data_IF_689229832019
#
_entry.id   IF_689229832019
#
_cell.length_a   1.000
_cell.length_b   1.000
_cell.length_c   1.000
_cell.angle_alpha   90.00
_cell.angle_beta   90.00
_cell.angle_gamma   90.00
#
_symmetry.space_group_name_H-M   'P 1'
#
loop_
_entity.id
_entity.type
_entity.pdbx_description
1 polymer ?
#
# COMPACT_ATOMS: atom_id res chain seq x y z
N UNK A 1 -2.02 -32.35 37.57
CA UNK A 1 -0.93 -31.88 37.66
C UNK A 1 -0.45 -30.61 36.96
N UNK A 2 -1.44 -30.58 35.87
CA UNK A 2 -1.31 -29.25 35.03
C UNK A 2 -1.70 -28.05 35.79
N UNK A 3 -2.70 -27.89 36.62
CA UNK A 3 -3.13 -26.84 36.85
C UNK A 3 -2.71 -26.47 38.10
N UNK A 4 -1.53 -27.03 38.56
CA UNK A 4 -0.61 -26.41 39.66
C UNK A 4 0.57 -25.40 38.83
N UNK A 5 0.70 -25.19 37.43
CA UNK A 5 1.71 -25.02 36.83
C UNK A 5 0.91 -23.76 36.23
N UNK A 6 0.29 -23.55 36.18
CA UNK A 6 -0.87 -22.43 35.46
C UNK A 6 -1.10 -21.59 36.83
N UNK A 7 -1.17 -21.58 37.94
CA UNK A 7 -1.48 -20.76 39.12
C UNK A 7 -0.28 -19.73 38.58
N UNK A 8 1.10 -19.26 38.57
CA UNK A 8 1.77 -18.16 38.82
C UNK A 8 1.64 -17.10 37.13
N UNK A 9 1.12 -17.97 36.17
CA UNK A 9 0.86 -17.02 34.95
C UNK A 9 -0.62 -16.21 35.26
N UNK A 10 -1.69 -16.88 36.04
CA UNK A 10 -2.92 -16.22 36.82
C UNK A 10 -2.33 -15.07 37.25
N UNK A 11 -1.85 -15.46 38.34
CA UNK A 11 -1.27 -14.37 39.45
C UNK A 11 -0.45 -13.03 39.20
N UNK A 12 0.17 -13.20 38.26
CA UNK A 12 0.65 -12.22 36.92
C UNK A 12 -0.46 -11.24 36.47
N UNK A 13 -1.31 -12.05 35.77
CA UNK A 13 -2.26 -11.62 35.15
C UNK A 13 -2.80 -10.92 35.72
N UNK A 14 -3.42 -11.05 37.18
CA UNK A 14 -4.03 -10.75 38.28
C UNK A 14 -3.84 -9.60 39.08
N UNK A 15 -2.13 -9.22 39.02
CA UNK A 15 -1.17 -8.52 39.31
C UNK A 15 -1.75 -7.23 38.57
N UNK A 16 -1.32 -7.44 37.45
CA UNK A 16 -1.61 -6.55 36.12
C UNK A 16 -3.05 -6.26 35.84
N UNK A 17 -3.79 -6.47 35.81
CA UNK A 17 -5.06 -6.04 35.77
C UNK A 17 -5.50 -5.37 37.14
N UNK A 18 -5.29 -5.52 38.49
CA UNK A 18 -4.92 -4.65 39.55
C UNK A 18 -4.55 -3.39 39.46
N UNK A 19 -3.20 -3.71 39.30
CA UNK A 19 -2.32 -2.46 39.44
C UNK A 19 -3.05 -1.44 38.28
N UNK A 20 -3.37 -1.68 36.74
CA UNK A 20 -4.66 -1.10 35.93
C UNK A 20 -5.67 -0.39 36.44
N UNK A 21 -6.40 -1.19 36.84
CA UNK A 21 -7.35 -0.87 37.92
C UNK A 21 -6.81 0.21 38.92
N UNK A 22 -6.17 0.02 39.90
CA UNK A 22 -5.67 1.13 41.00
C UNK A 22 -5.04 2.60 40.24
N UNK A 23 -4.12 2.29 38.99
CA UNK A 23 -4.20 3.52 37.95
C UNK A 23 -5.21 4.23 37.90
N UNK A 24 -6.19 3.43 37.20
CA UNK A 24 -7.33 4.25 36.26
C UNK A 24 -8.11 4.63 37.23
N UNK A 25 -8.67 4.19 38.13
CA UNK A 25 -9.38 5.09 39.21
C UNK A 25 -8.98 5.35 40.49
N UNK A 26 -7.52 5.36 40.73
CA UNK A 26 -7.23 6.41 42.18
C UNK A 26 -6.16 7.39 41.01
N UNK A 27 -5.38 6.86 40.18
CA UNK A 27 -4.37 8.04 39.81
C UNK A 27 -5.13 9.09 38.76
N UNK A 28 -5.66 8.40 37.66
CA UNK A 28 -6.29 9.43 36.23
C UNK A 28 -7.23 9.81 36.62
N UNK A 29 -7.25 11.36 36.66
CA UNK A 29 -8.14 12.34 36.96
C UNK A 29 -9.65 11.41 36.14
N UNK A 30 -10.55 11.94 36.49
CA UNK A 30 -12.02 11.84 36.16
C UNK A 30 -12.40 12.63 34.88
N UNK A 31 -13.53 12.45 34.41
CA UNK A 31 -13.60 13.28 32.70
C UNK A 31 -14.28 14.51 33.53
N UNK A 32 -13.50 15.82 32.82
CA UNK A 32 -14.14 16.58 33.55
C UNK A 32 -15.54 17.19 32.76
N UNK A 33 -15.97 16.68 31.55
CA UNK A 33 -16.84 16.80 30.96
C UNK A 33 -18.21 15.31 30.58
N UNK A 34 -19.04 15.05 30.46
CA UNK A 34 -19.63 13.81 30.34
C UNK A 34 -19.48 13.36 28.96
N UNK A 35 -19.45 14.46 28.11
CA UNK A 35 -19.65 14.49 26.58
C UNK A 35 -18.14 14.16 25.61
N UNK A 36 -17.49 13.93 26.63
CA UNK A 36 -16.19 13.51 25.92
C UNK A 36 -15.69 12.65 25.99
N UNK A 37 -15.15 12.10 24.24
CA UNK A 37 -15.14 10.68 24.14
C UNK A 37 -13.94 10.01 24.70
N UNK A 38 -12.82 10.83 25.09
CA UNK A 38 -11.44 10.36 26.38
C UNK A 38 -11.49 10.87 27.47
N UNK A 39 -11.04 10.01 28.07
CA UNK A 39 -10.23 10.53 29.80
C UNK A 39 -9.06 11.27 29.18
N UNK A 40 -9.17 12.71 29.74
CA UNK A 40 -7.84 13.43 29.60
C UNK A 40 -7.08 12.54 30.57
N UNK A 41 -5.40 12.60 29.99
CA UNK A 41 -4.53 11.64 30.23
C UNK A 41 -3.80 12.54 31.73
N UNK A 42 -4.76 13.42 32.48
CA UNK A 42 -3.92 13.87 33.80
C UNK A 42 -3.99 13.35 35.04
N UNK A 43 -2.82 13.20 35.30
CA UNK A 43 -2.88 12.63 36.67
C UNK A 43 -3.12 13.13 38.39
N UNK A 44 -4.13 12.51 39.02
CA UNK A 44 -4.81 13.18 40.06
C UNK A 44 -3.27 12.69 41.14
N UNK A 45 -3.28 13.51 42.00
CA UNK A 45 -2.23 12.92 43.07
C UNK A 45 -1.12 12.44 42.35
N UNK A 46 -0.39 13.33 41.97
CA UNK A 46 1.44 13.07 41.11
C UNK A 46 1.97 12.39 42.34
N UNK A 47 2.01 12.69 43.15
CA UNK A 47 3.11 12.17 44.81
C UNK A 47 2.97 10.82 44.68
N UNK A 48 1.22 10.33 45.00
CA UNK A 48 0.95 8.95 45.35
C UNK A 48 1.60 8.08 44.39
N UNK A 49 1.11 8.34 42.88
CA UNK A 49 1.36 7.29 41.83
C UNK A 49 2.68 7.54 41.76
N UNK A 50 3.91 8.34 41.71
CA UNK A 50 5.38 8.18 41.84
C UNK A 50 5.79 7.41 43.30
N UNK A 51 5.38 7.39 44.17
CA UNK A 51 5.09 6.41 45.16
C UNK A 51 5.06 5.29 44.86
N UNK A 52 3.50 4.95 43.71
CA UNK A 52 3.27 3.43 43.81
C UNK A 52 4.44 2.90 42.85
N UNK A 53 4.54 4.03 41.68
CA UNK A 53 5.68 3.54 41.10
C UNK A 53 6.64 3.05 41.18
N UNK A 54 7.63 3.87 41.93
CA UNK A 54 8.61 3.63 43.11
C UNK A 54 8.64 1.93 43.31
N UNK A 55 7.64 1.25 44.07
CA UNK A 55 7.28 0.47 45.13
C UNK A 55 7.05 -0.81 43.87
N UNK A 56 6.64 -0.49 42.75
CA UNK A 56 6.72 -1.49 41.61
C UNK A 56 7.68 -1.47 40.34
N UNK A 57 8.64 -0.42 40.69
CA UNK A 57 9.48 -0.91 39.45
C UNK A 57 10.03 -1.66 39.33
N UNK A 58 11.01 -2.65 40.60
CA UNK A 58 11.49 -3.96 40.15
C UNK A 58 10.72 -4.79 39.23
N UNK A 59 9.40 -5.30 39.71
CA UNK A 59 8.37 -5.95 39.11
C UNK A 59 8.14 -5.04 37.49
N UNK A 60 8.20 -3.96 37.56
CA UNK A 60 8.00 -3.77 35.99
C UNK A 60 9.69 -3.59 35.33
N UNK A 61 10.27 -3.79 35.89
CA UNK A 61 11.67 -4.06 35.20
C UNK A 61 11.84 -5.83 34.71
N UNK A 62 11.38 -6.57 35.67
CA UNK A 62 11.04 -7.82 34.69
C UNK A 62 10.19 -8.41 33.94
N UNK A 63 9.25 -7.47 34.27
CA UNK A 63 7.88 -7.60 33.26
C UNK A 63 8.31 -7.25 31.67
N UNK A 64 8.84 -6.01 32.13
CA UNK A 64 9.86 -5.48 30.62
C UNK A 64 10.48 -6.44 30.34
N UNK A 65 11.46 -7.04 30.75
CA UNK A 65 12.15 -7.75 30.11
C UNK A 65 11.82 -9.10 29.65
N UNK A 66 10.47 -9.74 30.27
CA UNK A 66 9.65 -10.66 29.34
C UNK A 66 8.82 -10.11 27.84
N UNK A 67 8.68 -8.92 28.20
CA UNK A 67 8.23 -8.54 26.67
C UNK A 67 9.38 -8.49 26.33
N UNK A 68 10.52 -7.57 26.23
CA UNK A 68 11.66 -7.97 25.40
C UNK A 68 12.04 -8.80 24.38
N UNK A 69 11.88 -10.01 25.43
CA UNK A 69 12.55 -11.68 25.44
C UNK A 69 11.34 -11.88 24.27
N UNK A 70 9.93 -11.70 24.84
CA UNK A 70 8.83 -12.17 23.95
C UNK A 70 8.89 -11.20 22.34
N UNK A 71 9.20 -10.42 22.53
CA UNK A 71 9.30 -9.49 20.94
C UNK A 71 10.56 -9.87 19.87
N UNK A 72 11.52 -10.63 20.94
CA UNK A 72 12.86 -10.99 19.78
C UNK A 72 12.31 -12.18 19.58
N UNK A 73 11.53 -13.40 19.85
CA UNK A 73 11.33 -14.77 19.92
C UNK A 73 9.75 -14.43 18.72
N UNK A 74 9.13 -13.68 18.80
CA UNK A 74 7.92 -13.58 17.91
C UNK A 74 8.39 -12.71 16.74
N UNK A 75 9.79 -11.83 16.38
CA UNK A 75 10.14 -11.15 15.16
C UNK A 75 11.32 -12.97 15.22
N UNK A 76 11.91 -13.45 15.68
CA UNK A 76 12.65 -14.50 14.96
C UNK A 76 11.24 -15.58 14.19
N UNK A 77 10.28 -15.97 14.44
CA UNK A 77 9.61 -16.64 14.51
C UNK A 77 8.55 -16.27 12.78
N UNK A 78 8.51 -14.86 12.69
CA UNK A 78 8.28 -14.19 11.92
C UNK A 78 9.12 -14.46 10.99
N UNK A 79 10.52 -13.95 10.81
CA UNK A 79 11.23 -13.77 10.50
C UNK A 79 11.42 -15.12 9.36
N UNK A 80 11.35 -15.83 9.87
CA UNK A 80 11.90 -17.35 9.69
C UNK A 80 10.43 -17.56 8.72
N UNK A 81 9.50 -17.39 8.77
CA UNK A 81 7.98 -17.59 7.93
C UNK A 81 8.23 -16.69 6.95
N UNK A 82 8.44 -15.55 7.03
CA UNK A 82 8.49 -14.24 6.04
C UNK A 82 9.74 -14.80 4.94
N UNK A 83 10.94 -15.37 5.48
CA UNK A 83 12.19 -15.46 4.52
C UNK A 83 11.76 -16.42 3.70
N UNK A 84 10.68 -17.72 3.52
CA UNK A 84 9.90 -18.66 3.01
C UNK A 84 9.36 -17.40 1.91
N UNK A 85 8.67 -16.33 1.77
CA UNK A 85 7.69 -15.50 0.97
C UNK A 85 8.47 -14.00 0.45
N UNK A 86 9.38 -14.19 0.00
CA UNK A 86 10.02 -13.06 -0.55
C UNK A 86 8.77 -11.64 -1.24
N UNK A 87 7.64 -12.12 -1.36
CA UNK A 87 6.95 -11.07 -1.30
C UNK A 87 6.76 -9.82 -0.62
N UNK A 88 7.19 -9.73 0.47
CA UNK A 88 7.21 -8.84 2.20
C UNK A 88 8.41 -9.04 2.93
N UNK A 89 9.42 -7.82 2.62
CA UNK A 89 10.12 -7.14 3.82
C UNK A 89 10.13 -7.00 4.57
N UNK A 90 11.05 -8.53 5.13
CA UNK A 90 11.27 -8.28 6.48
C UNK A 90 11.56 -6.90 7.39
N UNK A 91 12.34 -6.35 6.74
CA UNK A 91 12.94 -4.88 7.52
C UNK A 91 11.88 -3.64 8.02
N UNK A 92 11.82 -3.36 9.07
CA UNK A 92 10.94 -1.92 8.56
C UNK A 92 11.19 -0.92 7.86
N UNK A 93 9.71 -0.42 7.54
CA UNK A 93 9.27 0.50 6.39
C UNK A 93 10.53 1.96 6.06
N UNK A 94 11.03 1.81 5.17
CA UNK A 94 12.16 2.87 4.83
C UNK A 94 13.92 1.90 5.05
N UNK A 95 13.67 1.00 5.53
CA UNK A 95 15.18 0.29 5.18
C UNK A 95 14.56 -1.05 3.83
N UNK A 96 13.70 -1.37 3.34
CA UNK A 96 13.44 -2.20 2.27
C UNK A 96 14.29 -2.17 1.46
N UNK A 97 15.30 -1.59 0.73
CA UNK A 97 16.42 -1.28 -0.15
C UNK A 97 17.13 -2.20 0.26
N UNK A 98 17.61 -2.33 1.71
CA UNK A 98 18.66 -3.64 2.28
C UNK A 98 18.05 -4.75 2.07
N UNK A 99 16.83 -4.98 1.62
CA UNK A 99 16.48 -6.74 1.74
C UNK A 99 16.50 -6.60 -0.04
N UNK A 100 17.97 -7.39 0.02
CA UNK A 100 18.12 -8.12 -1.54
C UNK A 100 16.87 -8.57 -2.34
N UNK A 101 16.72 -9.67 -1.92
CA UNK A 101 15.77 -10.62 -2.15
C UNK A 101 13.99 -9.88 -2.22
N UNK A 102 13.69 -8.52 -1.61
CA UNK A 102 12.58 -7.93 -1.83
C UNK A 102 12.98 -7.21 -3.28
N UNK A 103 14.13 -6.35 -3.05
CA UNK A 103 14.79 -5.68 -4.31
C UNK A 103 14.48 -6.53 -5.60
N UNK A 104 15.01 -7.85 -5.36
CA UNK A 104 15.21 -8.82 -6.53
C UNK A 104 13.60 -9.17 -6.81
N UNK A 105 12.99 -9.13 -6.14
CA UNK A 105 11.67 -9.67 -6.95
C UNK A 105 11.10 -8.55 -7.06
N UNK A 106 10.80 -7.11 -6.73
CA UNK A 106 10.19 -5.94 -7.42
C UNK A 106 11.16 -5.51 -8.46
N UNK A 107 12.24 -6.14 -8.73
CA UNK A 107 12.60 -6.01 -10.00
C UNK A 107 12.09 -6.93 -11.33
N UNK A 108 11.93 -7.92 -10.81
CA UNK A 108 11.66 -8.68 -11.51
C UNK A 108 9.90 -8.54 -11.84
N UNK A 109 9.08 -7.99 -10.65
CA UNK A 109 7.75 -7.58 -11.27
C UNK A 109 7.82 -6.08 -12.50
N UNK A 110 8.52 -5.70 -11.69
CA UNK A 110 8.88 -4.21 -12.77
C UNK A 110 9.53 -4.92 -14.26
N UNK A 111 10.11 -5.29 -14.45
CA UNK A 111 10.38 -6.07 -15.91
C UNK A 111 9.17 -7.11 -16.54
N UNK A 112 8.67 -7.63 -16.29
CA UNK A 112 7.47 -8.80 -16.38
C UNK A 112 6.38 -7.32 -16.62
N UNK A 113 6.26 -6.39 -15.95
CA UNK A 113 5.32 -5.05 -16.15
C UNK A 113 5.61 -4.85 -17.51
N UNK A 114 7.03 -3.92 -18.17
CA UNK A 114 7.15 -3.94 -18.85
C UNK A 114 7.23 -4.32 -20.07
N UNK A 115 7.72 -5.69 -20.64
CA UNK A 115 7.50 -6.69 -21.26
C UNK A 115 6.38 -7.45 -21.64
N UNK A 116 5.57 -7.82 -20.87
CA UNK A 116 4.28 -9.01 -20.50
C UNK A 116 3.08 -7.46 -20.32
N UNK A 117 3.07 -6.56 -20.77
CA UNK A 117 1.73 -5.41 -20.22
C UNK A 117 1.04 -6.13 -21.59
N UNK A 118 -0.65 -6.18 -21.47
CA UNK A 118 -1.34 -7.03 -22.45
C UNK A 118 -1.65 -5.69 -22.84
N UNK A 119 -2.08 -4.22 -22.72
CA UNK A 119 -2.44 -2.80 -23.22
C UNK A 119 -1.62 -3.04 -24.33
N UNK A 120 -0.06 -2.46 -24.31
CA UNK A 120 0.97 -2.68 -24.94
C UNK A 120 1.06 -3.75 -25.99
N UNK A 121 1.04 -4.65 -25.87
CA UNK A 121 0.86 -5.83 -26.67
C UNK A 121 0.18 -6.09 -28.05
N UNK A 122 -0.87 -5.78 -26.93
CA UNK A 122 -2.37 -5.82 -27.79
C UNK A 122 -2.18 -4.06 -29.18
N UNK A 123 -2.03 -2.90 -28.31
CA UNK A 123 -1.87 -2.13 -29.04
C UNK A 123 -0.72 -2.09 -30.26
N UNK A 124 0.34 -2.89 -29.95
CA UNK A 124 1.26 -3.32 -31.17
C UNK A 124 1.05 -4.35 -32.23
N UNK A 125 -0.13 -5.23 -31.65
CA UNK A 125 -0.71 -5.99 -32.44
C UNK A 125 -1.71 -5.64 -33.45
N UNK A 126 -2.77 -4.63 -32.95
CA UNK A 126 -3.53 -3.78 -33.58
C UNK A 126 -2.61 -2.91 -34.92
N UNK A 127 -1.84 -2.12 -34.26
CA UNK A 127 -0.54 -1.19 -35.41
C UNK A 127 -0.22 -2.40 -36.41
N UNK A 128 0.55 -3.56 -35.77
CA UNK A 128 1.02 -4.25 -36.95
C UNK A 128 0.00 -4.91 -38.11
N UNK A 129 -1.12 -4.77 -37.64
CA UNK A 129 -2.17 -5.61 -38.72
C UNK A 129 -2.66 -4.59 -39.39
N UNK A 130 -2.76 -3.42 -38.55
CA UNK A 130 -2.79 -2.31 -40.14
C UNK A 130 -2.52 -2.24 -40.88
N UNK A 131 -1.09 -2.37 -40.53
CA UNK A 131 0.37 -2.03 -41.60
C UNK A 131 0.13 -2.94 -42.09
N UNK A 132 0.16 -4.66 -41.67
CA UNK A 132 -0.05 -5.04 -43.05
C UNK A 132 -0.74 -5.39 -44.26
N UNK A 133 -2.09 -4.74 -43.43
CA UNK A 133 -3.79 -5.25 -44.20
C UNK A 133 -3.24 -3.97 -45.41
N UNK A 134 -2.60 -2.57 -44.57
CA UNK A 134 -2.39 -1.57 -45.99
C UNK A 134 -1.52 -2.46 -47.50
N UNK A 135 -0.15 -3.08 -46.57
CA UNK A 135 0.72 -3.18 -47.55
C UNK A 135 0.38 -4.46 -48.60
N UNK A 136 -0.46 -5.58 -47.88
CA UNK A 136 -1.09 -6.67 -48.69
C UNK A 136 -2.12 -6.12 -49.51
N UNK A 137 -2.63 -4.54 -49.58
CA UNK A 137 -3.32 -4.31 -50.17
C UNK A 137 -3.10 -2.97 -51.54
N UNK A 138 -1.68 -3.11 -51.58
CA UNK A 138 -0.70 -2.67 -52.73
C UNK A 138 -0.35 -3.58 -53.63
N UNK A 139 -0.44 -4.91 -53.80
CA UNK A 139 -0.06 -5.36 -55.34
C UNK A 139 -1.19 -6.15 -55.88
N UNK A 140 -1.78 -4.94 -56.78
CA UNK A 140 -2.08 -5.58 -57.78
C UNK A 140 -2.57 -4.42 -58.45
N UNK A 141 -1.71 -3.67 -59.19
CA UNK A 141 -2.13 -3.20 -60.81
C UNK A 141 -3.19 -4.46 -61.22
N UNK A 142 -4.25 -3.55 -61.82
CA UNK A 142 -5.33 -4.34 -62.29
C UNK A 142 -6.65 -4.30 -61.40
N UNK A 143 -7.55 -3.50 -61.21
CA UNK A 143 -8.74 -3.65 -61.02
C UNK A 143 -9.81 -2.31 -61.45
N UNK A 144 -10.97 -2.91 -62.01
CA UNK A 144 -10.99 -1.52 -63.21
C UNK A 144 -12.08 -0.62 -62.19
N UNK A 145 -12.35 0.72 -62.83
CA UNK A 145 -12.62 1.82 -62.65
C UNK A 145 -14.15 1.44 -62.68
N UNK A 146 -14.45 1.32 -61.57
CA UNK A 146 -16.37 0.98 -61.01
C UNK A 146 -16.51 2.52 -59.88
N UNK A 147 -16.77 3.80 -60.26
CA UNK A 147 -17.35 4.88 -59.89
C UNK A 147 -18.02 4.72 -58.78
N UNK A 148 -18.11 4.26 -57.74
CA UNK A 148 -18.84 4.60 -56.41
C UNK A 148 -18.34 5.50 -55.58
N UNK A 149 -18.44 7.23 -55.86
CA UNK A 149 -18.62 8.21 -55.01
C UNK A 149 -19.50 7.76 -53.19
N UNK A 150 -18.34 6.62 -52.76
CA UNK A 150 -18.96 6.65 -51.68
C UNK A 150 -18.48 7.94 -50.50
N UNK A 151 -18.56 8.85 -50.06
CA UNK A 151 -18.05 9.78 -49.23
C UNK A 151 -17.07 9.22 -48.28
N UNK A 152 -16.32 8.90 -48.69
CA UNK A 152 -15.44 8.63 -47.84
C UNK A 152 -14.91 9.75 -46.77
N UNK A 153 -15.60 10.57 -45.77
CA UNK A 153 -14.94 11.08 -45.07
C UNK A 153 -13.56 10.70 -44.62
N UNK A 154 -12.88 11.71 -44.92
CA UNK A 154 -11.01 11.71 -44.56
C UNK A 154 -10.93 11.20 -42.97
N UNK A 155 -9.86 9.83 -43.28
CA UNK A 155 -9.66 9.40 -42.13
C UNK A 155 -9.95 10.45 -40.66
N UNK A 156 -9.29 11.65 -41.18
CA UNK A 156 -8.65 12.42 -40.31
C UNK A 156 -9.85 13.26 -39.39
N UNK A 157 -10.78 13.41 -40.34
CA UNK A 157 -11.98 14.03 -39.39
C UNK A 157 -12.87 12.84 -38.67
N UNK A 158 -12.97 11.18 -38.96
CA UNK A 158 -13.74 10.46 -37.67
C UNK A 158 -12.60 10.84 -36.86
N UNK A 159 -11.01 10.74 -37.34
CA UNK A 159 -10.47 10.81 -35.63
C UNK A 159 -10.10 11.56 -34.61
N UNK A 160 -10.76 13.20 -35.81
CA UNK A 160 -11.04 14.23 -34.16
C UNK A 160 -12.02 14.17 -33.75
N UNK A 161 -13.61 13.72 -34.72
CA UNK A 161 -14.23 13.50 -34.05
C UNK A 161 -14.51 12.49 -32.60
N UNK A 162 -14.02 10.99 -32.87
CA UNK A 162 -13.64 10.63 -32.14
C UNK A 162 -13.33 10.85 -30.93
N UNK A 163 -11.39 11.93 -31.08
CA UNK A 163 -10.89 12.86 -30.13
C UNK A 163 -11.84 13.45 -29.41
N UNK A 164 -12.45 14.08 -30.00
CA UNK A 164 -13.57 15.46 -29.27
C UNK A 164 -14.69 14.53 -28.46
N UNK A 165 -15.33 13.68 -28.85
CA UNK A 165 -16.42 12.60 -28.02
C UNK A 165 -15.79 12.33 -26.53
N UNK A 166 -14.36 11.29 -26.81
CA UNK A 166 -13.25 10.98 -26.04
C UNK A 166 -13.12 11.80 -24.64
N UNK A 167 -12.39 13.45 -25.45
CA UNK A 167 -12.72 14.40 -24.23
C UNK A 167 -13.73 14.95 -23.67
N UNK A 168 -14.45 14.71 -24.49
CA UNK A 168 -16.22 15.73 -23.45
C UNK A 168 -16.62 14.67 -22.60
N UNK A 169 -16.20 12.96 -22.95
CA UNK A 169 -16.73 12.43 -21.89
C UNK A 169 -15.43 11.93 -20.62
N UNK A 170 -14.36 12.44 -20.89
CA UNK A 170 -13.82 12.47 -19.81
C UNK A 170 -12.44 13.66 -19.67
N UNK A 171 -13.29 14.40 -18.88
CA UNK A 171 -12.57 16.33 -18.94
C UNK A 171 -11.50 16.40 -17.95
N UNK A 172 -11.62 15.11 -16.82
CA UNK A 172 -9.90 14.89 -16.55
C UNK A 172 -8.83 15.04 -17.62
N UNK A 173 -8.90 14.49 -18.89
CA UNK A 173 -7.71 14.13 -19.73
C UNK A 173 -7.80 15.47 -20.37
N UNK A 174 -8.36 16.28 -20.90
CA UNK A 174 -8.14 17.57 -21.34
C UNK A 174 -7.18 18.39 -20.54
N UNK A 175 -6.87 18.39 -19.19
CA UNK A 175 -5.58 18.98 -18.43
C UNK A 175 -4.63 18.56 -18.53
N UNK A 176 -4.12 17.13 -18.35
CA UNK A 176 -2.87 16.24 -19.13
C UNK A 176 -2.23 16.78 -20.85
N UNK A 177 -3.34 16.68 -21.32
CA UNK A 177 -3.43 16.77 -22.72
C UNK A 177 -2.82 18.46 -23.71
N UNK A 178 -3.70 19.42 -22.42
CA UNK A 178 -2.87 20.64 -22.96
C UNK A 178 -1.57 20.80 -22.39
N UNK A 179 -1.44 20.46 -21.02
CA UNK A 179 0.10 20.31 -20.80
C UNK A 179 1.66 20.17 -21.27
N UNK A 180 1.02 18.74 -22.12
CA UNK A 180 2.17 18.32 -23.28
C UNK A 180 2.43 18.69 -23.73
N UNK A 181 1.19 19.37 -24.55
CA UNK A 181 1.59 20.34 -25.82
C UNK A 181 2.04 21.86 -25.59
N UNK A 182 1.91 22.14 -24.39
CA UNK A 182 2.92 23.82 -23.62
C UNK A 182 4.56 23.17 -23.68
N UNK A 183 4.74 21.97 -22.94
CA UNK A 183 5.84 21.53 -22.61
C UNK A 183 7.30 20.94 -23.60
N UNK A 184 6.27 20.74 -24.93
CA UNK A 184 6.99 20.36 -26.29
C UNK A 184 7.58 22.06 -26.93
N UNK A 185 6.77 22.84 -26.31
CA UNK A 185 7.02 24.38 -27.15
C UNK A 185 7.81 25.05 -26.63
N UNK A 186 8.65 24.42 -25.56
CA UNK A 186 9.58 25.19 -24.64
C UNK A 186 11.41 24.68 -24.76
N UNK A 187 11.21 23.59 -25.71
CA UNK A 187 12.48 23.07 -26.19
C UNK A 187 12.31 23.26 -27.70
#
# INVERSE_FOLDING_TARGET
MLGFRMIPFGTVYLLVAFQTLVATKFFLQNKISNDDKQKPLALNNRKAFQNFSYFFFFYHVIVGLGHCLSRVLKSLVLGSWLIARIDRTILPKGFEALDSGYRTWIGMLYMDHYHNNPVLVSFCHVLLQTRAEEEWTDPTEYAPIINTTEHQMPERAKTKWFLFYTLLRNPSIIKYRKKKNSEDCSL
#
